data_IF_474492809617
#
_entry.id   IF_474492809617
#
_cell.length_a   1.000
_cell.length_b   1.000
_cell.length_c   1.000
_cell.angle_alpha   90.00
_cell.angle_beta   90.00
_cell.angle_gamma   90.00
#
_symmetry.space_group_name_H-M   'P 1'
#
loop_
_entity.id
_entity.type
_entity.pdbx_description
1 polymer ?
#
# COMPACT_ATOMS: atom_id res chain seq x y z
N UNK A 1 10.19 -0.20 -12.63
CA UNK A 1 8.85 0.43 -11.76
C UNK A 1 9.41 0.32 -10.70
N UNK A 2 9.09 1.76 -9.43
CA UNK A 2 9.33 1.43 -8.10
C UNK A 2 7.14 1.18 -7.61
N UNK A 3 7.55 0.92 -6.78
CA UNK A 3 6.31 0.38 -5.88
C UNK A 3 5.23 1.50 -6.13
N UNK A 4 5.81 2.85 -5.84
CA UNK A 4 4.67 4.16 -5.85
C UNK A 4 4.08 4.11 -7.51
N UNK A 5 4.91 3.89 -8.62
CA UNK A 5 4.62 4.03 -9.51
C UNK A 5 3.50 3.33 -10.06
N UNK A 6 3.83 1.58 -9.67
CA UNK A 6 2.70 0.77 -9.41
C UNK A 6 1.21 1.01 -8.75
N UNK A 7 1.59 1.27 -7.30
CA UNK A 7 -0.06 1.87 -6.78
C UNK A 7 -0.68 3.15 -7.26
N UNK A 8 0.29 4.02 -8.10
CA UNK A 8 -0.67 4.94 -8.65
C UNK A 8 -1.38 4.68 -9.43
N UNK A 9 -0.92 3.49 -10.82
CA UNK A 9 -1.20 2.38 -11.86
C UNK A 9 -2.71 1.62 -11.40
N UNK A 10 -2.80 1.65 -9.92
CA UNK A 10 -3.97 0.63 -9.87
C UNK A 10 -5.40 1.62 -9.34
N UNK A 11 -4.55 2.55 -9.38
CA UNK A 11 -6.30 3.35 -9.17
C UNK A 11 -6.83 3.70 -10.92
N UNK A 12 -8.32 3.11 -10.58
CA UNK A 12 -9.23 2.66 -11.78
C UNK A 12 -9.94 3.84 -12.26
N UNK A 13 -10.37 3.74 -13.58
CA UNK A 13 -11.51 4.67 -14.32
C UNK A 13 -12.24 3.51 -14.99
N UNK A 14 -13.48 4.22 -15.62
CA UNK A 14 -14.29 3.20 -16.17
C UNK A 14 -13.77 2.33 -17.14
N UNK A 15 -12.51 2.91 -18.00
CA UNK A 15 -12.33 2.08 -19.36
C UNK A 15 -11.41 0.50 -18.55
N UNK A 16 -10.76 0.74 -17.70
CA UNK A 16 -9.92 -0.51 -16.96
C UNK A 16 -10.39 -1.28 -15.34
N UNK A 17 -11.51 -0.63 -15.10
CA UNK A 17 -11.99 -1.42 -13.83
C UNK A 17 -12.14 -2.55 -13.59
N UNK A 18 -12.13 -3.21 -14.43
CA UNK A 18 -12.01 -4.53 -14.63
C UNK A 18 -10.29 -5.31 -14.90
N UNK A 19 -9.70 -4.81 -15.63
CA UNK A 19 -8.32 -5.18 -15.84
C UNK A 19 -7.82 -5.30 -15.06
N UNK A 20 -6.80 -6.42 -15.13
CA UNK A 20 -6.11 -7.09 -13.89
C UNK A 20 -4.07 -7.11 -13.61
N UNK A 21 -3.68 -6.16 -13.61
CA UNK A 21 -2.23 -6.16 -14.05
C UNK A 21 -1.37 -7.04 -12.78
N UNK A 22 -0.18 -7.46 -13.87
CA UNK A 22 0.65 -8.17 -12.83
C UNK A 22 2.01 -7.65 -13.17
N UNK A 23 3.06 -7.47 -12.24
CA UNK A 23 4.37 -6.66 -12.83
C UNK A 23 5.23 -7.91 -11.84
N UNK A 24 6.31 -8.35 -12.74
CA UNK A 24 7.56 -9.10 -12.97
C UNK A 24 8.41 -8.37 -11.47
N UNK A 25 8.67 -9.25 -10.29
CA UNK A 25 9.21 -9.08 -9.41
C UNK A 25 10.22 -10.13 -8.86
N UNK A 26 11.37 -10.49 -9.45
CA UNK A 26 12.67 -12.00 -9.33
C UNK A 26 11.82 -12.76 -10.24
N UNK A 27 11.31 -13.92 -9.59
CA UNK A 27 10.68 -14.88 -10.29
C UNK A 27 8.94 -14.97 -9.88
N UNK A 28 8.64 -14.02 -9.49
CA UNK A 28 6.68 -14.06 -9.06
C UNK A 28 6.25 -12.92 -9.93
N UNK A 29 4.99 -13.35 -10.68
CA UNK A 29 4.28 -12.09 -10.55
C UNK A 29 3.34 -11.81 -9.66
N UNK A 30 3.21 -10.01 -9.73
CA UNK A 30 2.66 -9.98 -8.32
C UNK A 30 1.63 -9.07 -9.20
N UNK A 31 0.56 -9.30 -8.32
CA UNK A 31 -0.47 -7.99 -8.77
C UNK A 31 -0.94 -7.42 -7.51
N UNK A 32 -1.22 -6.39 -7.19
CA UNK A 32 -1.21 -4.86 -5.91
C UNK A 32 -2.71 -4.54 -6.31
N UNK A 33 -3.16 -3.74 -4.96
CA UNK A 33 -4.68 -3.32 -4.68
C UNK A 33 -5.64 -3.91 -5.45
N UNK A 34 -6.09 -3.45 -6.31
CA UNK A 34 -7.33 -3.48 -6.72
C UNK A 34 -7.21 -4.95 -7.61
N UNK A 35 -6.31 -4.73 -8.42
CA UNK A 35 -5.51 -6.05 -9.14
C UNK A 35 -5.12 -7.32 -8.28
N UNK A 36 -4.92 -6.81 -7.03
CA UNK A 36 -5.25 -8.16 -6.29
C UNK A 36 -6.59 -8.80 -5.84
N UNK A 37 -7.28 -7.60 -5.60
CA UNK A 37 -8.60 -7.82 -5.70
C UNK A 37 -9.62 -8.93 -6.50
N UNK A 38 -9.31 -8.66 -7.73
CA UNK A 38 -9.88 -9.20 -8.77
C UNK A 38 -9.06 -10.20 -9.00
N UNK A 39 -7.74 -10.56 -8.97
CA UNK A 39 -7.17 -11.49 -8.62
C UNK A 39 -7.67 -12.82 -7.88
N UNK A 40 -7.90 -12.32 -6.56
CA UNK A 40 -8.32 -13.27 -5.67
C UNK A 40 -10.07 -13.75 -5.81
N UNK A 41 -10.62 -12.87 -6.74
CA UNK A 41 -12.40 -13.01 -6.83
C UNK A 41 -12.53 -13.72 -7.98
N UNK A 42 -11.66 -13.56 -8.82
CA UNK A 42 -11.25 -14.32 -10.44
C UNK A 42 -12.27 -15.66 -10.46
N UNK A 43 -13.32 -15.36 -11.27
CA UNK A 43 -14.01 -17.43 -11.63
C UNK A 43 -13.37 -17.98 -12.29
N UNK A 44 -13.33 -19.11 -10.85
CA UNK A 44 -12.61 -20.18 -11.00
C UNK A 44 -13.51 -21.40 -9.94
N UNK A 45 -13.21 -22.72 -10.42
CA UNK A 45 -13.78 -23.45 -9.19
C UNK A 45 -12.66 -23.56 -7.95
N UNK A 46 -11.66 -23.50 -7.52
CA UNK A 46 -10.88 -23.35 -6.65
C UNK A 46 -11.36 -22.84 -5.50
N UNK A 47 -11.49 -23.68 -4.37
CA UNK A 47 -12.24 -23.10 -3.07
C UNK A 47 -11.66 -22.22 -2.31
N UNK A 48 -12.18 -21.34 -1.31
CA UNK A 48 -11.64 -20.35 -0.84
C UNK A 48 -9.96 -20.81 -0.34
N UNK A 49 -9.78 -21.94 0.12
CA UNK A 49 -8.56 -22.16 0.64
C UNK A 49 -7.77 -22.10 0.10
N UNK A 50 -7.93 -22.21 -1.57
CA UNK A 50 -6.98 -22.69 -2.39
C UNK A 50 -7.12 -21.34 -3.43
N UNK A 51 -7.62 -20.39 -2.86
CA UNK A 51 -7.09 -19.04 -3.53
C UNK A 51 -6.06 -18.35 -3.61
N UNK A 52 -5.54 -17.80 -4.27
CA UNK A 52 -4.47 -16.63 -3.80
C UNK A 52 -4.58 -16.08 -2.65
N UNK A 53 -3.63 -16.27 -1.46
CA UNK A 53 -3.91 -15.84 -0.65
C UNK A 53 -3.02 -13.90 -0.29
N UNK A 54 -3.77 -13.17 -0.32
CA UNK A 54 -3.17 -11.98 -0.12
C UNK A 54 -2.58 -11.45 1.27
N UNK A 55 -1.24 -11.06 0.83
CA UNK A 55 -0.11 -9.95 1.68
C UNK A 55 -0.24 -8.88 2.29
N UNK A 56 -0.90 -7.91 2.75
CA UNK A 56 -0.43 -6.56 3.00
C UNK A 56 0.89 -6.48 3.70
N UNK A 57 1.58 -5.07 3.24
CA UNK A 57 2.94 -4.75 3.45
C UNK A 57 3.13 -3.35 3.69
N UNK A 58 3.82 -2.98 4.57
CA UNK A 58 3.99 -1.38 5.08
C UNK A 58 5.43 -0.95 4.60
N UNK A 59 5.04 0.29 3.72
CA UNK A 59 6.54 1.29 3.52
C UNK A 59 6.48 2.59 4.07
N UNK A 60 7.84 2.84 4.49
CA UNK A 60 7.69 4.72 4.62
C UNK A 60 6.83 5.55 3.85
N UNK A 61 6.65 5.17 3.00
CA UNK A 61 5.60 6.09 1.91
C UNK A 61 4.35 5.92 1.69
N UNK A 62 4.28 4.28 1.82
CA UNK A 62 2.46 3.79 2.38
C UNK A 62 2.20 3.36 3.28
N UNK A 63 2.18 4.12 4.56
CA UNK A 63 2.03 3.47 5.97
C UNK A 63 0.69 3.39 6.79
N UNK A 64 -0.37 3.39 5.64
CA UNK A 64 -1.43 2.24 5.81
C UNK A 64 -1.41 1.25 5.31
N UNK A 65 -0.60 1.06 4.22
CA UNK A 65 0.09 -0.63 3.84
C UNK A 65 -1.18 -0.42 2.71
N UNK A 66 -0.26 -1.67 1.35
CA UNK A 66 -0.71 -1.87 0.45
C UNK A 66 -0.70 -3.46 0.75
N UNK A 67 -1.79 -4.25 -0.68
CA UNK A 67 -2.29 -5.55 -0.72
C UNK A 67 -1.63 -5.72 -1.53
N UNK A 68 -0.93 -6.90 -2.12
CA UNK A 68 -0.69 -8.10 -3.00
C UNK A 68 -0.45 -9.53 -2.96
N UNK A 69 -0.48 -9.76 -4.13
CA UNK A 69 -1.26 -11.48 -4.38
C UNK A 69 0.25 -11.67 -4.88
N UNK A 70 0.67 -12.87 -5.02
CA UNK A 70 1.84 -13.38 -6.05
C UNK A 70 2.20 -14.54 -6.27
N UNK A 71 2.12 -15.16 -7.51
CA UNK A 71 2.24 -16.51 -8.08
C UNK A 71 3.57 -16.43 -9.16
N UNK A 72 4.14 -17.73 -9.76
CA UNK A 72 4.92 -17.84 -10.04
C UNK A 72 4.19 -18.26 -11.71
N UNK A 73 4.64 -17.76 -12.85
CA UNK A 73 4.15 -18.14 -14.37
C UNK A 73 3.31 -19.54 -14.43
N UNK A 74 4.22 -20.72 -14.07
CA UNK A 74 3.59 -22.09 -14.76
C UNK A 74 2.22 -22.21 -13.23
N UNK A 75 1.67 -21.87 -12.70
CA UNK A 75 0.70 -21.46 -11.77
C UNK A 75 -0.62 -20.69 -11.97
N UNK A 76 -0.07 -20.05 -13.51
CA UNK A 76 -0.85 -18.94 -13.70
C UNK A 76 -2.40 -19.57 -14.23
N UNK A 77 -1.93 -20.74 -15.35
CA UNK A 77 -3.49 -21.25 -15.38
C UNK A 77 -4.28 -22.12 -14.93
N UNK A 78 -3.57 -22.45 -13.42
CA UNK A 78 -4.49 -22.72 -12.15
C UNK A 78 -5.89 -22.01 -11.55
N UNK A 79 -5.16 -20.28 -11.63
CA UNK A 79 -6.18 -19.55 -10.99
C UNK A 79 -6.56 -18.59 -12.23
N UNK A 80 -6.44 -18.33 -13.09
CA UNK A 80 -6.67 -17.92 -14.47
C UNK A 80 -6.76 -18.91 -15.68
N UNK A 81 -7.76 -19.67 -15.66
CA UNK A 81 -8.22 -21.24 -16.50
C UNK A 81 -8.77 -20.25 -18.03
N UNK A 82 -7.89 -20.72 -19.03
CA UNK A 82 -8.15 -20.83 -20.47
C UNK A 82 -7.85 -18.87 -20.49
N UNK A 83 -6.75 -18.25 -19.95
CA UNK A 83 -6.78 -16.85 -20.29
C UNK A 83 -5.53 -16.96 -20.91
N UNK A 84 -4.35 -17.60 -20.80
CA UNK A 84 -3.12 -17.46 -20.95
C UNK A 84 -2.95 -18.05 -23.02
N UNK A 85 -3.75 -18.26 -23.38
CA UNK A 85 -4.36 -18.90 -24.91
C UNK A 85 -4.93 -18.06 -25.74
N UNK A 86 -5.41 -16.69 -24.97
CA UNK A 86 -6.49 -15.70 -25.74
C UNK A 86 -5.75 -14.78 -25.80
N UNK A 87 -5.26 -14.29 -26.99
CA UNK A 87 -4.80 -12.93 -26.80
C UNK A 87 -5.68 -11.79 -27.12
N UNK A 88 -6.86 -11.54 -27.22
CA UNK A 88 -7.90 -10.79 -26.79
C UNK A 88 -7.91 -10.16 -25.27
N UNK A 89 -7.63 -11.41 -24.33
CA UNK A 89 -7.70 -11.40 -22.93
C UNK A 89 -6.60 -11.05 -22.14
N UNK A 90 -5.55 -11.62 -22.73
CA UNK A 90 -4.01 -11.70 -22.05
C UNK A 90 -3.02 -11.23 -23.06
N UNK A 91 -2.07 -10.03 -22.14
CA UNK A 91 -1.10 -9.66 -22.86
C UNK A 91 -0.03 -9.46 -21.93
N UNK A 92 0.97 -9.84 -22.67
CA UNK A 92 2.29 -9.69 -21.90
C UNK A 92 3.48 -9.16 -22.22
N UNK A 93 3.31 -8.09 -22.02
CA UNK A 93 5.08 -6.77 -22.64
C UNK A 93 5.82 -6.95 -21.24
N UNK A 94 7.27 -7.09 -21.97
CA UNK A 94 8.06 -6.76 -21.17
C UNK A 94 7.95 -7.48 -19.63
N UNK A 95 7.76 -6.98 -18.95
CA UNK A 95 7.50 -7.43 -17.34
C UNK A 95 6.42 -7.00 -16.76
N UNK A 96 5.44 -7.22 -17.45
CA UNK A 96 4.03 -6.81 -16.90
C UNK A 96 2.56 -7.66 -17.91
N UNK A 97 1.53 -7.94 -17.55
CA UNK A 97 0.82 -8.50 -17.63
C UNK A 97 -0.43 -8.21 -17.40
N UNK A 98 -1.45 -8.03 -18.22
CA UNK A 98 -2.66 -7.32 -18.44
C UNK A 98 -3.57 -8.76 -18.31
N UNK A 99 -4.77 -8.91 -17.90
CA UNK A 99 -5.94 -9.33 -18.24
C UNK A 99 -7.10 -8.47 -18.09
N UNK A 100 -7.07 -8.55 -19.67
CA UNK A 100 -8.50 -7.94 -19.58
C UNK A 100 -9.87 -8.39 -19.05
N UNK A 101 -10.25 -8.18 -18.09
CA UNK A 101 -11.56 -9.75 -16.80
C UNK A 101 -12.95 -8.90 -17.22
N UNK A 102 -13.20 -8.32 -17.62
CA UNK A 102 -14.91 -7.68 -18.18
C UNK A 102 -15.51 -8.72 -18.89
N UNK A 103 -15.05 -9.26 -19.08
CA UNK A 103 -15.81 -10.93 -19.75
C UNK A 103 -15.84 -12.23 -18.82
N UNK A 104 -15.03 -12.08 -17.56
CA UNK A 104 -15.07 -12.79 -16.54
C UNK A 104 -16.03 -12.26 -14.91
N UNK A 105 -15.97 -11.11 -14.85
CA UNK A 105 -17.11 -10.10 -14.27
C UNK A 105 -18.23 -9.52 -14.30
N UNK A 106 -19.17 -10.25 -15.32
CA UNK A 106 -19.76 -9.53 -15.85
C UNK A 106 -21.14 -9.60 -15.17
N UNK A 107 -21.74 -10.26 -13.92
CA UNK A 107 -22.83 -9.69 -13.18
C UNK A 107 -22.31 -9.04 -12.08
N UNK A 108 -20.87 -8.59 -11.82
CA UNK A 108 -20.04 -7.54 -11.01
C UNK A 108 -20.35 -5.93 -11.27
N UNK A 109 -20.89 -5.29 -10.09
CA UNK A 109 -20.94 -3.77 -10.33
C UNK A 109 -20.25 -3.33 -9.54
N UNK A 110 -18.76 -2.74 -10.19
CA UNK A 110 -17.61 -2.21 -9.14
C UNK A 110 -17.62 -0.87 -9.56
N UNK A 111 -18.83 0.04 -9.91
CA UNK A 111 -18.80 1.56 -9.34
C UNK A 111 -18.25 2.13 -7.86
N UNK A 112 -18.53 1.17 -7.07
CA UNK A 112 -17.84 2.24 -5.73
C UNK A 112 -16.53 0.78 -5.47
N UNK A 113 -15.40 0.49 -6.24
CA UNK A 113 -14.62 -0.41 -6.11
C UNK A 113 -13.47 0.43 -5.05
N UNK A 114 -13.50 1.31 -4.47
CA UNK A 114 -12.42 1.91 -3.76
C UNK A 114 -13.12 1.92 -2.18
N UNK A 115 -14.38 1.83 -1.89
CA UNK A 115 -15.17 1.02 -1.13
C UNK A 115 -14.47 -0.38 -1.03
N UNK A 116 -14.81 -1.12 -1.74
CA UNK A 116 -15.06 -2.20 -1.87
C UNK A 116 -13.47 -2.55 -1.80
N UNK A 117 -12.48 -2.10 -1.91
CA UNK A 117 -11.06 -2.21 -1.76
C UNK A 117 -11.24 -1.97 -0.28
N UNK A 118 -11.33 -0.87 -0.13
CA UNK A 118 -10.97 -0.23 1.46
C UNK A 118 -11.41 -1.63 2.47
N UNK A 119 -12.89 -1.88 2.13
CA UNK A 119 -13.12 -3.47 3.21
C UNK A 119 -12.44 -3.78 3.50
N UNK A 120 -12.17 -4.45 2.06
CA UNK A 120 -11.43 -5.77 2.00
C UNK A 120 -10.05 -5.91 2.80
N UNK A 121 -9.61 -4.91 2.40
CA UNK A 121 -8.31 -4.48 3.03
C UNK A 121 -8.09 -4.25 4.15
N UNK A 122 -9.19 -3.94 4.99
CA UNK A 122 -9.51 -3.62 6.52
C UNK A 122 -9.70 -5.12 7.07
N UNK A 123 -9.60 -6.33 6.41
CA UNK A 123 -9.88 -7.47 6.47
C UNK A 123 -8.76 -8.62 6.83
N UNK A 124 -7.75 -7.93 5.85
CA UNK A 124 -6.39 -8.96 5.85
C UNK A 124 -5.29 -8.24 6.62
N UNK A 125 -4.85 -9.56 7.83
CA UNK A 125 -4.16 -9.20 8.63
C UNK A 125 -2.58 -8.94 8.57
N UNK A 126 -2.34 -7.98 9.63
CA UNK A 126 -0.85 -7.37 9.04
C UNK A 126 -0.19 -8.84 9.90
N UNK A 127 1.05 -9.65 8.85
CA UNK A 127 1.88 -10.63 9.32
C UNK A 127 2.84 -9.90 10.50
N UNK A 128 3.22 -10.45 12.17
CA UNK A 128 3.95 -10.17 12.66
C UNK A 128 5.22 -9.26 12.88
N UNK A 129 5.45 -9.65 11.33
CA UNK A 129 7.10 -9.51 10.84
C UNK A 129 6.42 -7.31 10.47
N UNK A 130 5.54 -7.74 9.99
CA UNK A 130 4.75 -6.50 9.03
C UNK A 130 4.30 -5.31 10.73
N UNK A 131 3.71 -6.02 11.40
CA UNK A 131 3.36 -5.27 12.71
C UNK A 131 4.57 -4.44 13.16
N UNK A 132 5.81 -5.38 13.35
CA UNK A 132 6.93 -4.76 13.97
C UNK A 132 7.44 -3.28 13.23
N UNK A 133 7.39 -3.29 12.18
CA UNK A 133 8.40 -2.72 11.02
C UNK A 133 7.18 -1.37 11.11
N UNK A 134 5.65 -1.60 11.46
CA UNK A 134 4.96 -0.86 11.50
C UNK A 134 5.30 0.02 12.32
N UNK A 135 5.17 -0.40 13.98
CA UNK A 135 5.83 0.13 14.90
C UNK A 135 6.86 0.95 15.08
N UNK A 136 8.12 0.13 14.50
CA UNK A 136 9.00 1.60 13.90
C UNK A 136 9.30 2.44 12.88
N UNK A 137 7.95 2.15 11.84
CA UNK A 137 8.07 3.54 11.26
C UNK A 137 7.48 4.31 11.60
N UNK A 138 6.22 4.20 12.54
CA UNK A 138 5.49 5.53 13.31
C UNK A 138 6.22 5.95 14.78
N UNK A 139 6.84 5.11 15.19
CA UNK A 139 8.11 5.76 16.00
C UNK A 139 9.05 6.67 15.32
N UNK A 140 9.76 6.55 14.38
CA UNK A 140 10.33 7.33 13.42
C UNK A 140 10.07 8.29 13.04
N UNK A 141 8.46 8.05 12.43
CA UNK A 141 7.91 9.37 12.03
C UNK A 141 7.27 10.57 13.69
N UNK A 142 7.16 9.99 14.60
CA UNK A 142 6.53 10.32 15.54
C UNK A 142 8.08 11.14 16.56
N UNK A 143 8.69 10.78 15.74
CA UNK A 143 10.65 11.21 16.41
C UNK A 143 10.60 12.56 15.56
N UNK A 144 10.63 12.77 14.11
CA UNK A 144 10.59 13.74 13.28
C UNK A 144 9.71 14.62 13.72
N UNK A 145 8.23 14.51 13.45
CA UNK A 145 6.73 15.14 13.91
C UNK A 145 7.26 16.26 14.82
N UNK A 146 7.81 15.62 16.10
CA UNK A 146 8.12 16.10 17.32
C UNK A 146 9.15 17.09 17.32
N UNK A 147 10.56 17.24 16.12
CA UNK A 147 11.69 17.26 16.10
C UNK A 147 10.99 18.75 15.37
N UNK A 148 10.13 18.57 14.60
CA UNK A 148 9.96 20.13 13.93
C UNK A 148 8.73 20.42 14.52
N UNK A 149 7.71 20.10 15.63
CA UNK A 149 7.02 20.63 16.31
C UNK A 149 7.90 21.28 17.14
N UNK A 150 9.27 20.90 17.66
CA UNK A 150 10.31 21.87 18.78
C UNK A 150 11.13 22.97 17.88
N UNK A 151 11.60 22.20 16.28
CA UNK A 151 11.54 23.65 15.59
C UNK A 151 10.87 24.83 15.46
N UNK A 152 9.48 24.58 15.14
CA UNK A 152 8.93 25.76 15.13
C UNK A 152 8.53 26.31 16.23
N UNK A 153 8.43 26.05 17.14
CA UNK A 153 8.39 26.72 18.44
C UNK A 153 9.61 27.80 18.75
N UNK A 154 10.79 26.85 18.54
CA UNK A 154 12.06 27.68 18.70
C UNK A 154 12.09 28.96 17.91
N UNK A 155 11.86 29.01 16.26
CA UNK A 155 11.42 30.00 15.21
C UNK A 155 10.48 30.93 15.61
N UNK A 156 9.33 30.28 16.13
CA UNK A 156 7.99 31.37 16.24
C UNK A 156 8.39 32.00 17.79
N UNK A 157 9.33 31.99 18.82
CA UNK A 157 9.44 32.71 19.63
C UNK A 157 10.12 33.57 20.11
N UNK A 158 9.61 35.08 20.25
CA UNK A 158 9.72 36.15 19.65
C UNK A 158 10.62 37.00 20.95
N UNK A 159 11.99 36.38 20.65
CA UNK A 159 12.97 36.98 21.63
C UNK A 159 13.36 38.24 21.92
N UNK A 160 13.03 39.00 20.75
CA UNK A 160 13.57 40.57 21.03
C UNK A 160 12.05 41.10 22.10
N UNK A 161 11.11 40.30 22.27
CA UNK A 161 10.32 41.44 22.63
C UNK A 161 10.15 40.69 24.48
N UNK A 162 11.13 39.72 24.93
CA UNK A 162 10.92 38.94 26.00
C UNK A 162 12.24 39.94 26.88
N UNK A 163 12.08 39.42 28.50
CA UNK A 163 12.74 39.46 29.34
C UNK A 163 13.74 38.15 29.45
N UNK A 164 14.73 39.05 30.07
CA UNK A 164 16.01 37.73 30.17
C UNK A 164 15.61 36.32 31.09
N UNK A 165 14.94 37.00 31.97
CA UNK A 165 14.21 35.50 32.71
C UNK A 165 13.30 34.39 32.02
N UNK A 166 12.11 35.64 31.11
CA UNK A 166 11.52 34.64 30.03
C UNK A 166 11.94 33.86 29.25
N UNK A 167 13.12 34.32 28.30
CA UNK A 167 13.85 33.64 27.31
C UNK A 167 14.75 32.56 28.18
N UNK A 168 15.45 32.51 29.65
CA UNK A 168 15.64 31.60 29.93
C UNK A 168 14.97 30.04 30.68
N UNK A 169 13.49 30.69 30.79
CA UNK A 169 12.66 29.98 31.03
C UNK A 169 11.92 29.09 29.76
N UNK A 170 12.25 30.10 29.08
CA UNK A 170 11.54 29.33 27.47
C UNK A 170 13.57 28.06 26.94
N UNK A 171 14.41 28.37 27.47
CA UNK A 171 15.75 27.32 26.83
C UNK A 171 15.46 26.42 27.88
N UNK A 172 15.02 26.44 29.32
CA UNK A 172 14.76 25.09 29.83
C UNK A 172 13.72 24.30 29.52
N UNK A 173 12.64 24.87 29.46
CA UNK A 173 11.87 24.29 28.34
C UNK A 173 11.72 23.60 27.03
N UNK A 174 12.43 24.01 26.37
CA UNK A 174 13.11 23.83 25.24
C UNK A 174 14.11 22.35 25.63
N UNK A 175 14.92 22.63 26.72
CA UNK A 175 15.95 21.40 27.02
C UNK A 175 15.09 20.18 27.06
N UNK A 176 14.14 20.66 28.37
CA UNK A 176 13.12 19.44 28.89
C UNK A 176 11.92 18.93 27.48
N UNK A 177 11.89 19.59 26.73
CA UNK A 177 11.29 18.68 25.65
C UNK A 177 12.31 17.61 24.72
N UNK A 178 13.16 18.60 24.15
CA UNK A 178 14.56 17.60 23.68
C UNK A 178 15.08 16.50 24.44
N UNK A 179 15.07 16.39 25.62
CA UNK A 179 15.57 15.32 26.23
C UNK A 179 14.16 14.18 26.15
N UNK A 180 13.48 14.50 26.36
CA UNK A 180 12.34 13.35 25.71
C UNK A 180 12.38 13.02 24.32
N UNK A 181 12.34 13.87 23.65
CA UNK A 181 12.51 13.17 22.08
C UNK A 181 13.34 12.55 21.86
N UNK A 182 14.72 12.32 22.88
CA UNK A 182 15.78 11.15 22.54
C UNK A 182 15.52 9.81 23.27
N UNK A 183 14.67 9.86 24.47
CA UNK A 183 14.36 8.48 24.74
C UNK A 183 13.59 7.90 24.04
#
# INVERSE_FOLDING_TARGET
>A
MNIEEILDSEKRNEDNLYDIHFYMEGSFWRAYEWSAYLSRHFPSELTEDERLKPTKKITKTCIDGYVHIGLPLPSFEKYFPNVLNNNEIFKMENKHIIIHGKSFFVNEDFSKYEGILTEWKSNIKLSDKEKKKNKEIKNESYNIITSDSLINEIISYPIENRTLIESLQFLSYIRDKATKIRK
#
